data_IF_393788259557
#
_entry.id   IF_393788259557
#
_cell.length_a   1.000
_cell.length_b   1.000
_cell.length_c   1.000
_cell.angle_alpha   90.00
_cell.angle_beta   90.00
_cell.angle_gamma   90.00
#
_symmetry.space_group_name_H-M   'P 1'
#
loop_
_entity.id
_entity.type
_entity.pdbx_description
1 polymer ?
#
# COMPACT_ATOMS: atom_id res chain seq x y z
N UNK A 1 6.28 7.78 8.46
CA UNK A 1 5.32 6.87 9.13
C UNK A 1 5.85 5.53 8.67
N UNK A 2 5.89 4.67 10.17
CA UNK A 2 6.55 3.28 9.34
C UNK A 2 5.62 2.22 9.17
N UNK A 3 6.51 1.80 7.52
CA UNK A 3 5.67 0.73 6.83
C UNK A 3 6.21 -0.45 7.07
N UNK A 4 5.87 -1.73 7.47
CA UNK A 4 6.66 -2.77 7.49
C UNK A 4 6.28 -3.81 6.66
N UNK A 5 7.20 -4.27 5.90
CA UNK A 5 6.33 -4.96 4.59
C UNK A 5 7.35 -6.63 5.29
N UNK A 6 6.70 -7.95 5.09
CA UNK A 6 6.82 -9.15 4.93
C UNK A 6 6.26 -9.84 4.68
N UNK A 7 6.48 -11.59 3.96
CA UNK A 7 5.41 -11.92 2.94
C UNK A 7 4.22 -12.18 3.82
N UNK A 8 3.49 -11.56 2.92
CA UNK A 8 1.59 -11.86 2.75
C UNK A 8 1.33 -10.91 3.70
N UNK A 9 2.46 -10.12 4.35
CA UNK A 9 1.85 -8.76 5.49
C UNK A 9 2.48 -7.62 5.19
N UNK A 10 1.53 -6.64 4.86
CA UNK A 10 1.95 -5.27 5.25
C UNK A 10 0.99 -4.48 5.85
N UNK A 11 1.37 -3.39 6.66
CA UNK A 11 1.07 -2.72 7.67
C UNK A 11 1.52 -1.50 8.02
N UNK A 12 0.81 -0.59 8.49
CA UNK A 12 1.12 0.77 8.18
C UNK A 12 0.99 1.53 9.72
N UNK A 13 2.05 2.00 10.17
CA UNK A 13 1.70 2.45 11.89
C UNK A 13 2.20 4.31 11.91
N UNK A 14 1.25 4.95 12.39
CA UNK A 14 0.16 4.75 12.51
C UNK A 14 -1.58 4.09 11.16
N UNK A 15 -2.07 4.00 11.67
CA UNK A 15 -2.95 3.69 10.30
C UNK A 15 -3.66 5.07 9.90
N UNK A 16 -4.39 5.63 10.88
CA UNK A 16 -4.50 6.79 10.86
C UNK A 16 -3.85 8.17 10.91
N UNK A 17 -3.53 8.82 9.76
CA UNK A 17 -2.56 9.76 9.58
C UNK A 17 -3.51 11.55 8.76
N UNK A 18 -3.23 12.61 9.50
CA UNK A 18 -3.71 13.82 8.77
C UNK A 18 -3.10 14.15 7.25
N UNK A 19 -4.01 15.12 6.50
CA UNK A 19 -3.94 14.61 5.32
C UNK A 19 -2.69 15.81 5.06
N UNK A 20 -2.34 15.88 3.33
CA UNK A 20 -0.97 16.41 3.34
C UNK A 20 0.39 15.20 3.25
N UNK A 21 1.14 16.53 2.95
CA UNK A 21 2.53 15.95 2.57
C UNK A 21 2.91 14.34 4.30
N UNK A 22 2.92 13.30 4.00
CA UNK A 22 3.50 12.07 4.65
C UNK A 22 4.57 11.36 3.81
N UNK A 23 5.10 11.31 4.84
CA UNK A 23 6.81 10.30 5.12
C UNK A 23 6.42 9.02 5.24
N UNK A 24 6.63 7.53 4.42
CA UNK A 24 6.50 6.32 4.33
C UNK A 24 7.87 6.20 5.02
N UNK A 25 7.99 5.31 5.57
CA UNK A 25 9.59 4.60 5.84
C UNK A 25 9.49 3.41 6.11
N UNK A 26 9.40 2.24 4.70
CA UNK A 26 9.44 1.42 4.29
C UNK A 26 10.57 0.41 4.93
N UNK A 27 10.38 -0.51 5.19
CA UNK A 27 11.31 -1.53 5.83
C UNK A 27 10.74 -3.10 5.44
N UNK A 28 11.78 -3.32 4.55
CA UNK A 28 11.22 -5.01 4.34
C UNK A 28 12.26 -5.82 5.23
N UNK A 29 11.06 -6.24 6.13
CA UNK A 29 11.35 -7.26 7.30
C UNK A 29 10.73 -8.93 7.00
N UNK A 30 10.91 -8.87 5.93
CA UNK A 30 10.83 -10.51 5.19
C UNK A 30 12.06 -11.14 4.33
N UNK A 31 11.60 -12.48 3.94
CA UNK A 31 13.29 -13.15 2.83
C UNK A 31 12.67 -12.94 1.33
N UNK A 32 11.60 -12.44 1.19
CA UNK A 32 11.05 -11.85 -0.34
C UNK A 32 11.32 -10.52 -0.68
N UNK A 33 11.29 -10.13 -1.73
CA UNK A 33 11.52 -8.90 -2.53
C UNK A 33 10.11 -8.02 -2.87
N UNK A 34 9.96 -7.40 -2.18
CA UNK A 34 8.62 -6.43 -2.05
C UNK A 34 8.19 -5.78 -2.92
N UNK A 35 7.07 -4.55 -2.90
CA UNK A 35 6.84 -3.79 -3.30
C UNK A 35 5.51 -3.07 -2.73
N UNK A 36 5.27 -1.78 -2.74
CA UNK A 36 4.30 -1.23 -2.11
C UNK A 36 3.83 -0.05 -3.14
N UNK A 37 2.39 -0.21 -2.86
CA UNK A 37 1.38 0.79 -3.68
C UNK A 37 0.34 1.19 -3.08
N UNK A 38 0.29 2.74 -3.55
CA UNK A 38 -1.36 3.18 -2.67
C UNK A 38 -2.42 3.58 -4.04
N UNK A 39 -3.18 2.99 -3.79
CA UNK A 39 -4.28 3.55 -4.03
C UNK A 39 -5.22 4.27 -3.42
N UNK A 40 -6.21 5.08 -3.70
CA UNK A 40 -7.59 5.46 -3.10
C UNK A 40 -8.71 4.66 -3.36
N UNK A 41 -9.29 4.39 -2.02
CA UNK A 41 -10.35 3.29 -2.75
C UNK A 41 -11.85 4.16 -1.96
N UNK A 42 -12.79 3.83 -2.46
CA UNK A 42 -14.13 3.69 -2.29
C UNK A 42 -14.67 3.53 -0.87
N UNK A 43 -15.33 4.26 0.29
CA UNK A 43 -15.74 3.62 1.32
C UNK A 43 -16.32 2.15 1.76
N UNK A 44 -15.85 1.12 1.43
CA UNK A 44 -16.77 0.15 1.92
C UNK A 44 -17.03 -1.39 1.23
N UNK A 45 -15.72 -1.74 0.50
CA UNK A 45 -15.59 -3.09 -0.80
C UNK A 45 -14.26 -3.44 0.07
N UNK A 46 -12.91 -2.75 0.81
CA UNK A 46 -11.37 -3.08 0.92
C UNK A 46 -10.75 -4.44 0.25
N UNK A 47 -11.56 -4.91 -1.20
CA UNK A 47 -11.29 -5.45 -2.16
C UNK A 47 -10.97 -4.72 -3.60
N UNK A 48 -9.65 -4.57 -3.94
CA UNK A 48 -9.58 -4.19 -5.13
C UNK A 48 -9.65 -5.06 -6.39
N UNK A 49 -10.05 -4.66 -7.70
CA UNK A 49 -10.57 -5.39 -8.27
C UNK A 49 -9.20 -6.50 -8.76
N UNK A 50 -9.06 -7.51 -9.11
CA UNK A 50 -8.32 -8.57 -9.87
C UNK A 50 -8.36 -8.58 -11.49
N UNK A 51 -7.11 -8.97 -11.66
CA UNK A 51 -6.60 -9.83 -13.31
C UNK A 51 -7.50 -11.00 -12.86
N UNK A 52 -7.29 -11.32 -14.43
CA UNK A 52 -7.66 -12.66 -14.94
C UNK A 52 -6.96 -14.02 -14.25
N UNK A 53 -5.98 -13.49 -13.68
CA UNK A 53 -4.97 -14.83 -13.02
C UNK A 53 -5.76 -14.89 -11.70
N UNK A 54 -6.50 -14.38 -11.26
CA UNK A 54 -7.20 -14.33 -9.95
C UNK A 54 -5.86 -14.03 -8.27
N UNK A 55 -5.17 -13.42 -8.88
CA UNK A 55 -4.01 -13.41 -8.02
C UNK A 55 -3.52 -12.39 -7.86
N UNK A 56 -3.79 -11.50 -9.02
CA UNK A 56 -2.89 -10.00 -9.15
C UNK A 56 -4.00 -8.69 -8.78
N UNK A 57 -3.70 -7.87 -8.18
CA UNK A 57 -4.87 -6.75 -7.99
C UNK A 57 -4.60 -6.11 -9.50
N UNK A 58 -5.77 -5.99 -9.86
CA UNK A 58 -5.84 -5.06 -11.35
C UNK A 58 -5.14 -3.63 -11.08
N UNK A 59 -4.37 -3.56 -11.85
CA UNK A 59 -3.95 -1.87 -11.40
C UNK A 59 -4.14 -1.06 -12.97
N UNK A 60 -4.62 -1.88 -13.81
CA UNK A 60 -5.22 -0.85 -15.37
C UNK A 60 -5.96 -0.31 -14.63
N UNK A 61 -7.29 -1.37 -13.75
CA UNK A 61 -8.32 -1.24 -13.51
C UNK A 61 -8.23 0.58 -12.01
N UNK A 62 -7.14 0.37 -11.88
CA UNK A 62 -6.95 1.25 -10.83
C UNK A 62 -6.28 2.45 -10.89
N UNK A 63 -5.89 2.43 -12.31
CA UNK A 63 -5.06 4.14 -12.31
C UNK A 63 -5.24 5.04 -12.26
N UNK A 64 -6.78 5.18 -12.25
CA UNK A 64 -7.26 6.67 -12.17
C UNK A 64 -7.08 7.17 -10.30
N UNK A 65 -7.20 5.90 -9.74
CA UNK A 65 -6.98 6.06 -8.09
C UNK A 65 -5.55 5.66 -7.60
N UNK A 66 -4.60 5.18 -8.36
CA UNK A 66 -2.80 5.14 -7.87
C UNK A 66 -2.89 6.38 -7.87
N UNK A 67 -2.11 6.85 -6.30
CA UNK A 67 -1.53 7.41 -6.04
C UNK A 67 0.14 7.87 -6.24
N UNK A 68 0.72 6.64 -5.46
CA UNK A 68 2.36 6.58 -5.64
C UNK A 68 2.56 5.35 -5.63
N UNK A 69 3.72 4.92 -6.24
CA UNK A 69 4.37 3.30 -5.46
C UNK A 69 6.04 3.03 -5.44
N UNK A 70 6.30 2.02 -4.70
CA UNK A 70 7.71 2.09 -4.46
C UNK A 70 7.85 0.20 -4.99
N UNK A 71 8.31 0.36 -6.51
CA UNK A 71 8.60 -0.76 -7.03
C UNK A 71 9.31 -1.75 -6.72
N UNK A 72 9.95 -1.83 -6.34
CA UNK A 72 11.29 -2.64 -5.49
C UNK A 72 11.83 -2.29 -4.31
N UNK A 73 11.50 -3.05 -3.24
CA UNK A 73 12.24 -2.99 -2.07
C UNK A 73 12.58 -4.66 -1.81
N UNK A 74 14.28 -4.35 -1.81
CA UNK A 74 14.82 -5.95 -1.40
C UNK A 74 15.17 -6.46 -0.54
N UNK A 75 15.13 -7.62 0.43
CA UNK A 75 15.14 -8.45 1.73
C UNK A 75 15.80 -7.52 2.47
N UNK A 76 15.60 -7.23 4.16
CA UNK A 76 16.67 -6.25 4.82
C UNK A 76 16.68 -4.82 4.53
N UNK A 77 16.31 -4.38 3.31
CA UNK A 77 16.74 -2.70 2.39
C UNK A 77 15.39 -1.86 3.15
N UNK A 78 15.69 -0.53 3.14
CA UNK A 78 14.53 0.61 3.79
C UNK A 78 14.28 1.31 2.79
N UNK A 79 13.72 2.14 2.25
CA UNK A 79 13.31 2.84 1.80
C UNK A 79 12.30 4.03 2.17
N UNK A 80 12.57 4.86 1.73
CA UNK A 80 11.44 6.40 2.08
C UNK A 80 10.54 6.91 0.86
N UNK A 81 9.19 6.50 0.70
CA UNK A 81 8.47 7.51 0.15
C UNK A 81 7.69 8.48 -0.01
N UNK A 82 7.82 9.69 -0.45
CA UNK A 82 7.35 11.41 0.36
C UNK A 82 6.23 10.95 -0.46
N UNK A 83 4.87 11.04 -0.12
CA UNK A 83 3.37 10.95 -0.88
C UNK A 83 2.58 12.42 0.09
N UNK A 84 1.38 12.76 -1.23
CA UNK A 84 0.61 13.89 -0.89
C UNK A 84 -0.87 12.64 -0.76
N UNK A 85 -1.07 13.23 0.02
CA UNK A 85 -2.33 12.51 0.60
C UNK A 85 -3.45 13.72 0.99
N UNK A 86 -4.96 13.45 -0.09
CA UNK A 86 -5.47 14.34 0.57
C UNK A 86 -6.84 13.47 1.83
N UNK A 87 -7.73 13.82 2.56
CA UNK A 87 -8.56 13.16 3.50
C UNK A 87 -9.39 11.85 2.71
N UNK A 88 -9.41 10.75 3.21
CA UNK A 88 -9.83 9.84 2.58
C UNK A 88 -9.23 8.32 3.04
N UNK A 89 -9.70 7.01 2.75
CA UNK A 89 -9.59 5.75 2.72
C UNK A 89 -8.40 5.43 1.18
N UNK A 90 -7.96 4.73 1.73
CA UNK A 90 -6.76 4.08 0.59
C UNK A 90 -6.00 2.63 1.52
N UNK A 91 -5.94 2.12 0.09
CA UNK A 91 -5.21 0.47 -0.14
C UNK A 91 -3.87 0.77 -0.38
N UNK A 92 -3.09 0.12 0.77
CA UNK A 92 -1.51 -0.18 0.55
C UNK A 92 -1.42 -1.44 0.63
N UNK A 93 -0.92 -1.84 -0.42
CA UNK A 93 -0.45 -3.78 -0.99
C UNK A 93 0.43 -3.46 -1.59
N UNK A 94 0.84 -4.67 -1.61
CA UNK A 94 1.98 -5.92 -2.47
C UNK A 94 1.13 -6.73 -3.63
N UNK A 95 1.71 -6.04 -4.63
CA UNK A 95 1.03 -6.69 -5.83
C UNK A 95 1.80 -8.28 -6.52
N UNK A 96 3.42 -8.16 -6.15
CA UNK A 96 3.48 -9.34 -6.66
C UNK A 96 2.99 -10.53 -6.33
N UNK A 97 2.99 -11.63 -7.52
CA UNK A 97 2.29 -12.76 -7.42
C UNK A 97 1.72 -13.49 -6.40
N UNK A 98 0.77 -13.13 -6.36
CA UNK A 98 -0.44 -14.08 -4.91
C UNK A 98 -0.43 -13.18 -3.52
N UNK A 99 1.09 -12.02 -3.27
CA UNK A 99 0.70 -11.38 -2.44
C UNK A 99 0.09 -10.69 -1.62
N UNK A 100 -0.88 -10.18 -2.72
CA UNK A 100 -2.10 -8.95 -2.18
C UNK A 100 -3.11 -10.25 -1.72
N UNK A 101 -3.38 -11.22 -2.74
CA UNK A 101 -4.08 -12.15 -2.42
C UNK A 101 -4.41 -12.96 -0.89
N UNK A 102 -2.81 -13.46 -0.97
CA UNK A 102 -2.59 -13.91 0.62
C UNK A 102 -2.52 -12.67 2.05
N UNK A 103 -2.80 -11.71 1.74
CA UNK A 103 -3.57 -10.24 2.38
C UNK A 103 -1.93 -9.52 2.69
N UNK A 104 -1.19 -9.24 2.16
CA UNK A 104 -0.44 -8.17 1.85
C UNK A 104 -0.83 -6.71 1.67
N UNK A 105 -2.21 -6.07 2.03
CA UNK A 105 -2.62 -4.96 2.09
C UNK A 105 -2.80 -4.83 3.44
N UNK A 106 -2.82 -3.49 3.59
CA UNK A 106 -3.96 -2.84 4.82
C UNK A 106 -4.55 -1.39 4.37
N UNK A 107 -5.32 -0.87 5.34
CA UNK A 107 -6.39 0.10 5.35
C UNK A 107 -5.47 1.34 5.75
N UNK A 108 -5.46 2.72 5.08
CA UNK A 108 -4.49 3.76 5.42
C UNK A 108 -5.50 4.75 5.71
N UNK A 109 -6.25 5.12 6.58
CA UNK A 109 -7.61 6.44 6.72
C UNK A 109 -6.46 8.02 6.98
N UNK A 110 -6.92 8.99 6.07
CA UNK A 110 -6.40 9.85 6.24
C UNK A 110 -7.43 10.79 6.46
N UNK A 111 -7.04 11.80 7.45
CA UNK A 111 -7.83 12.88 8.05
C UNK A 111 -8.03 14.25 7.87
N UNK A 112 -9.08 14.99 7.89
CA UNK A 112 -8.81 16.23 7.77
C UNK A 112 -7.84 16.82 8.64
N UNK A 113 -6.90 17.59 8.77
CA UNK A 113 -6.05 18.21 9.74
C UNK A 113 -7.21 19.17 10.85
N UNK A 114 -6.70 18.65 12.12
CA UNK A 114 -6.94 19.73 13.43
C UNK A 114 -6.72 21.08 13.26
#
# INVERSE_FOLDING_TARGET
MKVSLRDFRLTVTPARVPAGWVSMDLSNEGPDTHEMIIVRTAAGDGRLPLRLDGITADEDALAARKVDSADTVLPGTRRTLRVHLEPGRYEVFCNMAGHYRAGMHTELVVVVPS
#
